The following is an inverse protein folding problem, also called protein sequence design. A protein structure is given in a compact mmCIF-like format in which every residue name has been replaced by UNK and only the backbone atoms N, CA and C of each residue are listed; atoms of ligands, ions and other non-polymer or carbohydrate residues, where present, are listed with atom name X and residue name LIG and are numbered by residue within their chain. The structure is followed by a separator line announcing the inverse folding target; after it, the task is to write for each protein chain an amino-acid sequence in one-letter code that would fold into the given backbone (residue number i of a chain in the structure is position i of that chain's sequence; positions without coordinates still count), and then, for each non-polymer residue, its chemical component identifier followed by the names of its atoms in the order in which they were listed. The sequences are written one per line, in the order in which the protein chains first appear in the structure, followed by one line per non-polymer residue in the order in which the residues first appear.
data_IF_281019869755
#
_entry.id   IF_281019869755
#
_cell.length_a   1.000
_cell.length_b   1.000
_cell.length_c   1.000
_cell.angle_alpha   90.00
_cell.angle_beta   90.00
_cell.angle_gamma   90.00
#
_symmetry.space_group_name_H-M   'P 1'
#
loop_
_entity.id
_entity.type
_entity.pdbx_description
1 polymer ?
#
# COMPACT_ATOMS: atom_id res chain seq x y z
N UNK A 1 -15.58 5.57 0.57
CA UNK A 1 -14.92 5.75 1.74
C UNK A 1 -15.35 5.79 3.32
N UNK A 2 -15.06 4.93 3.74
CA UNK A 2 -15.91 4.86 5.34
C UNK A 2 -15.05 5.85 5.73
N UNK A 3 -15.67 6.53 7.50
CA UNK A 3 -15.50 7.39 8.44
C UNK A 3 -14.53 6.51 9.04
N UNK A 4 -14.43 5.61 9.26
CA UNK A 4 -13.52 4.85 10.46
C UNK A 4 -11.77 4.74 9.51
N UNK A 5 -12.06 4.30 8.27
CA UNK A 5 -10.84 4.50 7.53
C UNK A 5 -10.34 6.17 7.58
N UNK A 6 -11.34 7.13 7.24
CA UNK A 6 -10.55 8.70 7.46
C UNK A 6 -9.85 8.76 8.80
N UNK A 7 -10.67 8.22 9.62
CA UNK A 7 -10.14 8.51 10.82
C UNK A 7 -9.12 7.73 11.27
N UNK A 8 -8.91 6.43 10.97
CA UNK A 8 -7.70 5.88 11.45
C UNK A 8 -6.42 6.40 10.91
N UNK A 9 -6.53 6.83 9.38
CA UNK A 9 -5.72 7.63 8.67
C UNK A 9 -5.47 8.98 8.97
N UNK A 10 -6.36 9.44 9.59
CA UNK A 10 -5.61 11.36 10.36
C UNK A 10 -5.15 11.32 11.78
N UNK A 11 -5.80 9.63 12.66
CA UNK A 11 -5.27 9.76 13.75
C UNK A 11 -3.69 9.63 13.57
N UNK A 12 -2.93 8.46 12.50
CA UNK A 12 -1.97 8.01 12.30
C UNK A 12 -1.00 9.38 11.69
N UNK A 13 -1.64 10.45 11.17
CA UNK A 13 -0.76 11.33 10.42
C UNK A 13 -0.42 12.46 11.63
N UNK A 14 -2.12 12.21 13.16
CA UNK A 14 -1.68 13.05 13.92
C UNK A 14 -0.17 12.58 14.88
N UNK A 15 -0.58 11.55 15.03
CA UNK A 15 0.56 10.96 15.84
C UNK A 15 2.32 11.59 15.51
N UNK A 16 1.89 11.06 13.73
CA UNK A 16 3.55 11.60 13.14
C UNK A 16 4.07 12.83 13.64
N UNK A 17 2.99 13.80 13.49
CA UNK A 17 3.11 14.77 13.36
C UNK A 17 3.62 15.79 14.80
N UNK A 18 3.03 15.18 15.85
CA UNK A 18 3.05 15.21 16.98
C UNK A 18 4.97 14.55 17.63
N UNK A 19 5.35 13.67 16.95
CA UNK A 19 6.11 12.58 17.02
C UNK A 19 7.46 13.77 16.30
N UNK A 20 7.31 14.45 15.09
CA UNK A 20 8.35 15.09 14.43
C UNK A 20 8.14 16.25 15.10
N UNK A 21 7.22 16.76 15.89
CA UNK A 21 7.02 18.44 16.25
C UNK A 21 7.38 19.35 15.30
N UNK A 22 6.25 18.92 14.67
CA UNK A 22 5.91 19.46 13.38
C UNK A 22 4.16 20.48 13.67
N UNK A 23 4.94 21.59 14.18
CA UNK A 23 3.51 22.68 14.59
C UNK A 23 3.04 23.71 13.34
N UNK A 24 3.92 23.23 12.45
CA UNK A 24 3.70 24.69 11.10
C UNK A 24 2.36 24.07 10.07
N UNK A 25 1.72 22.89 10.10
CA UNK A 25 0.78 21.92 9.61
C UNK A 25 -0.22 22.96 9.21
N UNK A 26 -0.64 23.75 8.18
CA UNK A 26 -1.96 24.59 7.74
C UNK A 26 -3.21 23.58 7.40
N UNK A 27 -3.49 22.46 7.59
CA UNK A 27 -4.00 22.07 7.15
C UNK A 27 -4.14 20.60 7.86
N UNK A 28 -5.55 20.33 8.33
CA UNK A 28 -5.74 19.77 9.56
C UNK A 28 -5.99 18.02 9.08
N UNK A 29 -5.04 17.28 10.33
CA UNK A 29 -4.60 15.97 9.89
C UNK A 29 -6.05 15.48 9.24
N UNK A 30 -7.21 15.35 9.77
CA UNK A 30 -8.51 14.65 8.57
C UNK A 30 -8.38 15.21 7.02
N UNK A 31 -8.25 16.56 6.97
CA UNK A 31 -8.64 17.15 5.76
C UNK A 31 -7.15 16.21 4.85
N UNK A 32 -5.93 16.19 5.58
CA UNK A 32 -5.04 15.68 4.69
C UNK A 32 -5.06 14.16 4.25
N UNK A 33 -5.74 13.62 5.48
CA UNK A 33 -6.21 11.69 5.39
C UNK A 33 -7.03 11.69 4.09
N UNK A 34 -8.12 12.82 4.16
CA UNK A 34 -9.09 12.65 2.84
C UNK A 34 -8.49 12.47 1.69
N UNK A 35 -7.22 13.58 1.20
CA UNK A 35 -6.38 14.09 -0.15
C UNK A 35 -5.83 12.99 -0.23
N UNK A 36 -4.93 12.20 0.73
CA UNK A 36 -4.18 11.67 0.54
C UNK A 36 -4.96 9.74 0.16
N UNK A 37 -5.85 9.59 0.53
CA UNK A 37 -6.86 8.67 0.70
C UNK A 37 -7.76 8.53 -0.76
N UNK A 38 -8.04 9.84 -1.16
CA UNK A 38 -9.14 10.20 -2.47
C UNK A 38 -7.68 10.03 -3.50
N UNK A 39 -6.41 10.37 -3.57
CA UNK A 39 -5.43 10.11 -4.33
C UNK A 39 -5.26 8.63 -4.54
N UNK A 40 -4.57 8.28 -3.36
CA UNK A 40 -4.60 6.35 -3.48
C UNK A 40 -5.52 5.73 -4.01
N UNK A 41 -6.92 5.89 -3.74
CA UNK A 41 -8.05 5.54 -4.30
C UNK A 41 -8.39 5.42 -5.92
N UNK A 42 -8.55 6.62 -6.16
CA UNK A 42 -9.05 7.29 -7.54
C UNK A 42 -7.63 7.34 -8.58
N UNK A 43 -6.66 7.00 -8.26
CA UNK A 43 -5.44 7.25 -8.65
C UNK A 43 -5.11 8.70 -9.55
N UNK A 44 -5.48 9.90 -9.00
CA UNK A 44 -5.80 11.35 -9.24
C UNK A 44 -4.65 11.54 -9.38
N UNK A 45 -4.13 12.69 -10.70
CA UNK A 45 -3.27 13.57 -10.74
C UNK A 45 -2.99 14.52 -9.75
N UNK A 46 -2.30 14.39 -9.11
CA UNK A 46 -1.60 15.51 -7.79
C UNK A 46 -2.02 16.65 -8.20
N UNK A 47 -1.63 17.43 -8.84
CA UNK A 47 -2.60 18.83 -9.92
C UNK A 47 -3.49 18.72 -9.40
N UNK A 48 -4.77 18.17 -10.22
CA UNK A 48 -5.86 18.62 -9.91
C UNK A 48 -6.57 18.01 -8.45
N UNK A 49 -5.78 17.37 -7.67
CA UNK A 49 -5.92 17.48 -5.95
C UNK A 49 -5.61 18.53 -5.51
N UNK A 50 -4.54 18.78 -5.81
CA UNK A 50 -3.81 20.32 -5.31
C UNK A 50 -4.71 21.29 -5.42
N UNK A 51 -5.21 21.52 -6.65
CA UNK A 51 -5.90 22.84 -6.93
C UNK A 51 -7.42 22.99 -6.26
N UNK A 52 -7.97 21.91 -6.24
CA UNK A 52 -9.44 21.43 -5.72
C UNK A 52 -9.32 22.11 -3.95
N UNK A 53 -7.83 21.76 -3.50
CA UNK A 53 -7.44 21.46 -2.00
C UNK A 53 -7.22 23.35 -1.64
N UNK A 54 -6.56 23.75 -2.10
CA UNK A 54 -6.18 24.66 -2.14
C UNK A 54 -4.88 24.39 -1.34
N UNK A 55 -3.70 23.72 -2.25
CA UNK A 55 -2.31 23.43 -1.68
C UNK A 55 -1.68 22.95 -2.77
N UNK A 56 -0.71 22.63 -2.82
CA UNK A 56 0.25 23.18 -3.86
C UNK A 56 0.52 21.50 -4.28
N UNK A 57 1.00 20.91 -5.23
CA UNK A 57 0.98 19.42 -6.21
C UNK A 57 2.16 18.64 -5.40
N UNK A 58 2.91 19.57 -5.14
CA UNK A 58 4.25 18.80 -4.64
C UNK A 58 4.57 18.74 -3.11
N UNK A 59 3.48 19.43 -2.32
CA UNK A 59 3.25 19.47 -0.66
C UNK A 59 1.74 17.92 -0.50
N UNK A 60 1.04 17.70 -1.88
CA UNK A 60 0.40 16.49 -1.84
C UNK A 60 1.03 15.34 -1.94
N UNK A 61 2.09 15.48 -2.74
CA UNK A 61 3.31 14.52 -3.14
C UNK A 61 3.76 13.77 -2.14
N UNK A 62 4.31 15.18 -0.77
CA UNK A 62 4.84 14.97 0.21
C UNK A 62 4.01 14.14 1.29
N UNK A 63 2.57 14.45 1.47
CA UNK A 63 1.47 13.95 2.15
C UNK A 63 1.70 12.50 1.96
N UNK A 64 1.38 11.94 0.95
CA UNK A 64 1.37 10.37 0.31
C UNK A 64 2.75 10.15 0.70
N UNK A 65 3.64 10.84 0.35
CA UNK A 65 5.09 9.82 0.96
C UNK A 65 5.14 9.73 2.49
N UNK A 66 4.60 10.06 3.45
CA UNK A 66 4.78 10.41 4.50
C UNK A 66 3.98 9.39 4.85
N UNK A 67 2.50 9.30 4.17
CA UNK A 67 1.50 8.53 5.05
C UNK A 67 1.90 6.95 4.25
N UNK A 68 2.09 6.71 2.97
CA UNK A 68 2.76 5.47 3.13
C UNK A 68 2.93 4.45 3.82
N UNK A 69 4.40 4.89 4.19
CA UNK A 69 4.96 4.14 5.10
C UNK A 69 4.04 3.61 6.70
N UNK A 70 3.36 4.92 6.72
CA UNK A 70 2.68 4.68 8.54
C UNK A 70 1.46 3.41 7.98
N UNK A 71 0.72 3.41 6.79
CA UNK A 71 -0.06 2.89 6.55
C UNK A 71 0.38 1.16 6.27
N UNK A 72 1.97 1.00 5.57
CA UNK A 72 2.35 -0.29 5.61
C UNK A 72 2.95 -0.89 6.86
N UNK A 73 3.51 0.36 7.85
CA UNK A 73 3.91 -0.63 8.60
C UNK A 73 2.32 -0.90 10.03
N UNK A 74 1.66 -0.56 9.52
CA UNK A 74 -0.18 -1.43 9.86
C UNK A 74 -0.83 -2.34 8.95
N UNK A 75 -0.01 -2.67 7.92
CA UNK A 75 -0.51 -3.39 7.24
C UNK A 75 -0.18 -5.47 8.20
N UNK A 76 -1.36 -5.90 8.44
CA UNK A 76 -1.50 -7.48 8.88
C UNK A 76 -0.68 -8.50 8.31
N UNK A 77 0.94 -8.93 9.05
CA UNK A 77 1.87 -9.62 8.30
C UNK A 77 0.59 -11.28 8.59
N UNK A 78 1.25 -12.20 7.17
CA UNK A 78 0.70 -13.07 6.96
C UNK A 78 0.45 -14.03 8.30
N UNK A 79 0.98 -14.33 8.79
CA UNK A 79 0.70 -14.97 9.71
C UNK A 79 -0.03 -14.05 10.97
N UNK A 80 -0.15 -13.35 11.10
CA UNK A 80 -1.32 -12.83 12.03
C UNK A 80 -2.48 -13.02 11.49
N UNK A 81 -2.75 -12.63 9.93
CA UNK A 81 -3.70 -12.48 8.93
C UNK A 81 -4.37 -14.19 8.54
N UNK A 82 -3.29 -15.13 8.91
CA UNK A 82 -3.94 -16.54 9.02
C UNK A 82 -4.40 -16.29 10.51
N UNK A 83 -4.09 -16.35 11.63
CA UNK A 83 -4.22 -16.85 12.13
C UNK A 83 -5.84 -16.12 13.08
N UNK A 84 -5.72 -15.23 12.17
CA UNK A 84 -7.55 -14.56 12.52
C UNK A 84 -8.15 -15.17 11.55
N UNK A 85 -8.35 -15.55 10.81
CA UNK A 85 -8.86 -16.68 9.82
C UNK A 85 -9.35 -17.73 10.68
N UNK A 86 -8.36 -18.44 11.06
CA UNK A 86 -8.48 -19.65 11.83
C UNK A 86 -9.30 -19.49 12.77
N UNK A 87 -9.11 -18.78 13.67
CA UNK A 87 -10.08 -18.08 14.65
C UNK A 87 -11.16 -17.63 14.54
N UNK A 88 -11.67 -17.47 13.47
CA UNK A 88 -13.29 -17.03 13.16
C UNK A 88 -13.59 -18.23 12.44
N UNK A 89 -13.63 -19.20 12.86
CA UNK A 89 -13.43 -20.79 12.06
C UNK A 89 -13.60 -20.78 10.54
N UNK A 90 -12.77 -19.97 9.76
CA UNK A 90 -12.88 -19.64 8.34
C UNK A 90 -12.01 -21.07 8.01
N UNK A 91 -12.22 -21.89 6.77
CA UNK A 91 -11.20 -23.02 6.54
C UNK A 91 -10.52 -22.95 5.58
N UNK A 92 -11.28 -22.23 4.27
CA UNK A 92 -10.52 -21.29 2.93
C UNK A 92 -10.29 -20.05 2.68
N UNK A 93 -8.90 -19.96 2.32
CA UNK A 93 -8.13 -18.86 2.11
C UNK A 93 -8.24 -18.65 0.20
N UNK A 94 -8.82 -18.37 -0.37
CA UNK A 94 -8.17 -17.90 -1.86
C UNK A 94 -7.00 -17.39 -1.90
N UNK A 95 -6.23 -17.60 -2.68
CA UNK A 95 -5.05 -17.23 -2.62
C UNK A 95 -4.55 -16.94 -4.45
N UNK A 96 -4.51 -15.77 -4.90
CA UNK A 96 -4.59 -15.18 -6.71
C UNK A 96 -3.31 -14.00 -6.40
N UNK A 97 -3.09 -14.11 -7.33
CA UNK A 97 -1.52 -13.84 -8.01
C UNK A 97 -1.90 -12.43 -9.29
N UNK A 98 -1.99 -11.11 -8.82
CA UNK A 98 -2.10 -10.40 -9.82
C UNK A 98 -0.81 -9.31 -10.46
N UNK A 99 -0.19 -9.15 -11.69
CA UNK A 99 0.67 -8.70 -11.76
C UNK A 99 0.46 -7.04 -12.57
N UNK A 100 0.85 -6.30 -11.58
CA UNK A 100 0.73 -4.81 -11.58
C UNK A 100 2.06 -4.32 -12.47
N UNK A 101 1.49 -4.30 -13.92
CA UNK A 101 2.06 -3.47 -14.68
C UNK A 101 2.79 -2.39 -14.30
N UNK A 102 4.55 -2.09 -15.06
CA UNK A 102 5.36 -1.08 -14.69
C UNK A 102 5.31 -0.45 -15.87
N UNK A 103 5.21 1.07 -15.81
CA UNK A 103 5.54 1.41 -17.63
C UNK A 103 7.13 2.24 -17.49
N UNK A 104 7.82 1.56 -16.16
CA UNK A 104 9.65 1.70 -16.60
C UNK A 104 9.63 0.80 -17.17
N UNK A 105 10.53 0.86 -18.07
CA UNK A 105 10.98 0.17 -19.17
C UNK A 105 12.93 0.03 -18.87
N UNK A 106 13.00 0.58 -18.21
CA UNK A 106 15.04 1.24 -18.29
C UNK A 106 15.64 0.46 -16.74
N UNK A 107 16.31 -0.20 -16.39
CA UNK A 107 17.45 -0.43 -14.92
C UNK A 107 18.00 -1.88 -15.26
N UNK A 108 18.76 -2.03 -14.37
CA UNK A 108 19.62 -3.39 -14.54
C UNK A 108 18.34 -4.59 -13.86
N UNK A 109 17.21 -4.10 -13.08
CA UNK A 109 16.33 -5.31 -12.81
C UNK A 109 14.70 -5.44 -13.75
N UNK A 110 14.89 -4.55 -14.93
CA UNK A 110 13.71 -4.76 -15.81
C UNK A 110 13.68 -6.13 -16.41
N UNK A 111 14.68 -6.63 -16.45
CA UNK A 111 14.28 -8.11 -17.06
C UNK A 111 14.02 -8.86 -15.73
N UNK A 112 13.93 -8.96 -14.60
CA UNK A 112 13.56 -9.44 -13.77
C UNK A 112 12.13 -9.52 -13.15
N UNK A 113 11.70 -8.00 -14.00
CA UNK A 113 10.26 -7.97 -13.44
C UNK A 113 9.75 -8.29 -15.12
N UNK A 114 9.75 -9.36 -15.91
CA UNK A 114 8.78 -9.50 -17.36
C UNK A 114 8.94 -10.62 -17.05
N UNK A 115 6.98 -10.76 -17.03
CA UNK A 115 6.19 -12.12 -17.48
C UNK A 115 5.95 -12.34 -19.11
N UNK A 116 6.46 -13.66 -19.02
CA UNK A 116 6.49 -14.16 -20.04
C UNK A 116 5.01 -14.27 -20.50
N UNK A 117 4.37 -15.09 -19.40
CA UNK A 117 2.99 -15.46 -19.49
C UNK A 117 2.08 -13.98 -19.81
N UNK A 118 2.29 -12.85 -19.30
CA UNK A 118 1.62 -11.81 -19.80
C UNK A 118 2.15 -10.85 -20.70
N UNK A 119 3.22 -10.86 -21.56
CA UNK A 119 4.24 -10.61 -21.98
C UNK A 119 4.21 -9.06 -21.73
N UNK A 120 4.69 -8.96 -20.71
CA UNK A 120 4.58 -7.11 -20.16
C UNK A 120 5.92 -7.01 -19.26
N UNK A 121 6.61 -6.09 -18.59
CA UNK A 121 7.02 -5.72 -17.38
C UNK A 121 6.02 -5.22 -16.26
N UNK A 122 6.66 -5.94 -14.96
CA UNK A 122 5.28 -5.35 -14.10
C UNK A 122 5.99 -6.44 -12.39
N UNK A 123 5.38 -5.88 -11.10
CA UNK A 123 5.64 -6.29 -10.25
C UNK A 123 4.07 -7.72 -10.10
N UNK A 124 4.50 -8.91 -9.51
CA UNK A 124 3.59 -9.76 -8.80
C UNK A 124 3.26 -9.58 -7.56
N UNK A 125 1.88 -9.60 -7.02
CA UNK A 125 1.60 -9.37 -5.78
C UNK A 125 0.58 -10.32 -5.77
N UNK A 126 0.98 -11.03 -4.13
CA UNK A 126 -0.07 -12.32 -3.82
C UNK A 126 -1.18 -11.44 -2.99
N UNK A 127 -2.65 -12.06 -3.63
CA UNK A 127 -3.42 -11.48 -2.09
C UNK A 127 -4.03 -12.98 -1.75
N UNK A 128 -4.66 -12.63 0.00
CA UNK A 128 -5.36 -13.42 0.47
C UNK A 128 -6.75 -12.98 0.74
N UNK A 129 -7.87 -13.53 -0.30
CA UNK A 129 -9.55 -13.40 0.07
C UNK A 129 -9.66 -14.71 1.09
N UNK A 130 -10.82 -14.23 2.31
CA UNK A 130 -12.11 -14.77 2.52
C UNK A 130 -12.89 -15.65 1.84
N UNK A 131 -13.64 -16.25 1.78
CA UNK A 131 -14.72 -17.02 1.56
C UNK A 131 -15.56 -15.71 0.74
N UNK A 132 -15.80 -14.99 1.37
CA UNK A 132 -16.62 -13.77 1.26
C UNK A 132 -16.13 -12.84 -0.16
N UNK A 133 -14.93 -13.32 -0.27
CA UNK A 133 -13.65 -12.26 -1.25
C UNK A 133 -13.32 -10.89 -0.67
N UNK A 134 -13.50 -10.90 0.64
CA UNK A 134 -12.94 -9.67 1.23
C UNK A 134 -11.04 -9.85 1.36
N UNK A 135 -10.69 -8.68 0.73
CA UNK A 135 -9.16 -9.12 0.39
C UNK A 135 -8.51 -9.02 2.38
N UNK A 136 -7.73 -9.46 2.81
CA UNK A 136 -7.49 -10.06 4.21
C UNK A 136 -5.96 -9.64 4.10
N UNK A 137 -5.16 -9.96 2.98
CA UNK A 137 -3.95 -9.40 3.24
C UNK A 137 -3.12 -9.53 1.61
N UNK A 138 -1.92 -8.48 1.76
CA UNK A 138 -1.11 -8.77 0.33
C UNK A 138 0.03 -9.07 0.23
N UNK A 139 1.17 -9.06 -0.33
CA UNK A 139 2.45 -9.53 -0.29
C UNK A 139 2.89 -8.02 -0.34
N UNK A 140 4.40 -7.88 0.31
CA UNK A 140 5.02 -7.58 -1.12
C UNK A 140 5.18 -7.58 -2.57
N UNK A 141 5.50 -6.51 -3.42
CA UNK A 141 6.33 -6.74 -4.50
C UNK A 141 7.27 -7.42 -4.55
N UNK A 142 6.88 -9.00 -5.86
CA UNK A 142 7.70 -9.69 -6.08
C UNK A 142 8.11 -9.45 -7.39
N UNK A 143 9.40 -9.58 -7.72
CA UNK A 143 9.58 -9.99 -8.97
C UNK A 143 8.63 -10.32 -10.11
N UNK A 144 8.44 -10.64 -11.07
CA UNK A 144 7.32 -10.87 -12.58
C UNK A 144 7.98 -12.45 -12.26
N UNK A 145 7.10 -13.58 -12.83
CA UNK A 145 6.63 -14.91 -12.28
C UNK A 145 7.89 -15.98 -12.50
N UNK A 146 8.72 -15.21 -13.73
CA UNK A 146 10.01 -16.25 -14.32
C UNK A 146 11.29 -15.56 -13.36
N UNK A 147 10.65 -15.19 -12.33
CA UNK A 147 12.39 -14.92 -11.63
C UNK A 147 12.31 -15.93 -10.49
N UNK A 148 13.23 -16.17 -10.14
CA UNK A 148 13.72 -17.72 -9.33
C UNK A 148 13.65 -17.45 -7.90
N UNK A 149 12.21 -17.89 -7.19
CA UNK A 149 11.99 -17.70 -6.09
C UNK A 149 13.19 -17.83 -5.22
N UNK A 150 13.68 -15.96 -4.86
CA UNK A 150 14.08 -15.92 -3.75
C UNK A 150 13.71 -16.07 -2.63
N UNK A 151 14.12 -17.09 -1.45
CA UNK A 151 13.71 -17.46 -0.18
C UNK A 151 13.69 -15.99 -0.11
N UNK A 152 13.01 -15.76 1.08
CA UNK A 152 12.24 -14.41 2.21
C UNK A 152 13.99 -14.77 3.16
N UNK A 153 15.12 -13.38 3.11
CA UNK A 153 15.60 -13.48 4.14
C UNK A 153 15.80 -14.08 5.70
N UNK A 154 16.68 -14.80 6.05
CA UNK A 154 15.87 -15.53 7.43
C UNK A 154 15.99 -14.23 8.56
N UNK A 155 14.76 -14.27 9.14
CA UNK A 155 13.93 -13.19 10.04
C UNK A 155 15.04 -13.41 11.17
N UNK A 156 16.03 -11.87 11.17
CA UNK A 156 16.82 -11.54 12.17
C UNK A 156 16.50 -11.33 13.45
N UNK A 157 16.19 -12.24 14.17
CA UNK A 157 16.29 -12.44 15.92
C UNK A 157 17.17 -11.36 16.78
N UNK A 158 16.58 -9.85 17.02
CA UNK A 158 16.89 -8.91 17.90
C UNK A 158 15.37 -8.62 18.40
#
# INVERSE_FOLDING_TARGET
MSKRTLDLVGDLIRREGNRLGTRWRKVPAGAQALIVLAVLRHDQRLSDMAAGNQVSAPTVRRWVSEVLPLLAARAPRLDRALKKIARRGGAVVLKDGTLIRSRRRGGKDNRKNYSGKHKAHGLLFLALTDEKGNLIWISSALPGPDAPARSPPPATTR
#
